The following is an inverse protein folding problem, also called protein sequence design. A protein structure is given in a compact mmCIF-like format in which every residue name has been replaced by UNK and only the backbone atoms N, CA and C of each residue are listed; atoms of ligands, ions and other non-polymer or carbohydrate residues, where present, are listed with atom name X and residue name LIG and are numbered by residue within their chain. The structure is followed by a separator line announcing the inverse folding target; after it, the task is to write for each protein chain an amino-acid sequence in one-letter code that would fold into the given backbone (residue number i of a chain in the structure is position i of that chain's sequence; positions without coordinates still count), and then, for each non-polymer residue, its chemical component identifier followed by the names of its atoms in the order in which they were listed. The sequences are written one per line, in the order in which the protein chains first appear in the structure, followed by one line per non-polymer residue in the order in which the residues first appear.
data_IF_846392204364
#
_entry.id   IF_846392204364
#
_cell.length_a   1.000
_cell.length_b   1.000
_cell.length_c   1.000
_cell.angle_alpha   90.00
_cell.angle_beta   90.00
_cell.angle_gamma   90.00
#
_symmetry.space_group_name_H-M   'P 1'
#
loop_
_entity.id
_entity.type
_entity.pdbx_description
1 polymer ?
#
# COMPACT_ATOMS: atom_id res chain seq x y z
N UNK A 1 57.47 -3.16 13.52
CA UNK A 1 56.13 -2.69 13.61
C UNK A 1 55.32 -3.38 13.07
N UNK A 2 54.13 -3.77 14.08
CA UNK A 2 52.96 -4.91 14.22
C UNK A 2 51.90 -4.90 13.00
N UNK A 3 51.82 -5.81 12.27
CA UNK A 3 50.77 -6.70 11.32
C UNK A 3 49.38 -6.96 11.62
N UNK A 4 49.77 -7.04 13.50
CA UNK A 4 48.42 -8.07 15.02
C UNK A 4 47.21 -6.57 14.53
N UNK A 5 47.08 -6.03 14.25
CA UNK A 5 46.05 -4.82 14.11
C UNK A 5 45.06 -4.79 13.03
N UNK A 6 45.44 -5.30 11.66
CA UNK A 6 44.80 -5.21 10.32
C UNK A 6 43.51 -6.28 10.30
N UNK A 7 43.70 -6.81 11.13
CA UNK A 7 43.24 -8.16 10.56
C UNK A 7 41.68 -7.82 11.30
N UNK A 8 41.45 -7.12 12.73
CA UNK A 8 40.15 -6.85 13.45
C UNK A 8 39.07 -5.89 12.98
N UNK A 9 39.77 -5.52 12.41
CA UNK A 9 39.10 -3.71 11.64
C UNK A 9 38.18 -4.16 10.19
N UNK A 10 38.83 -5.30 9.40
CA UNK A 10 38.06 -5.50 8.04
C UNK A 10 36.38 -5.84 8.39
N UNK A 11 36.46 -6.89 9.76
CA UNK A 11 35.16 -8.14 10.31
C UNK A 11 34.18 -6.83 10.59
N UNK A 12 34.21 -5.73 11.40
CA UNK A 12 33.83 -4.46 11.79
C UNK A 12 32.77 -3.65 10.54
N UNK A 13 33.74 -3.50 9.75
CA UNK A 13 33.33 -2.73 8.46
C UNK A 13 32.46 -3.04 7.47
N UNK A 14 32.54 -4.34 7.14
CA UNK A 14 31.34 -5.47 6.65
C UNK A 14 30.36 -5.54 7.20
N UNK A 15 29.98 -5.17 8.33
CA UNK A 15 29.05 -5.36 9.37
C UNK A 15 27.88 -4.11 9.15
N UNK A 16 28.42 -3.15 8.94
CA UNK A 16 27.66 -1.69 8.55
C UNK A 16 27.13 -1.44 7.63
N UNK A 17 27.67 -2.37 6.33
CA UNK A 17 26.78 -2.11 5.32
C UNK A 17 25.67 -2.86 4.70
N UNK A 18 24.72 -3.87 6.32
CA UNK A 18 23.77 -4.45 5.58
C UNK A 18 22.65 -3.66 6.35
N UNK A 19 22.37 -2.60 6.38
CA UNK A 19 21.22 -1.62 6.76
C UNK A 19 20.48 -2.03 5.34
N UNK A 20 19.76 -3.02 5.57
CA UNK A 20 18.37 -3.05 4.58
C UNK A 20 17.64 -1.56 3.94
N UNK A 21 18.21 -1.37 3.15
CA UNK A 21 17.07 -0.39 2.25
C UNK A 21 15.41 -0.03 2.93
N UNK A 22 15.14 -0.92 3.94
CA UNK A 22 13.68 -0.34 3.97
C UNK A 22 13.25 0.70 3.71
N UNK A 23 11.96 0.79 2.62
CA UNK A 23 11.11 2.05 2.13
C UNK A 23 10.57 2.36 3.48
N UNK A 24 11.01 3.66 4.37
CA UNK A 24 10.07 4.51 5.31
C UNK A 24 8.87 4.88 5.02
N UNK A 25 8.03 4.89 5.96
CA UNK A 25 6.81 6.10 5.39
C UNK A 25 7.34 7.20 5.46
N UNK A 26 6.62 7.97 4.78
CA UNK A 26 6.39 9.12 4.09
C UNK A 26 6.13 10.55 6.13
N UNK A 27 6.81 11.18 6.54
CA UNK A 27 7.51 11.97 7.29
C UNK A 27 6.00 12.46 7.61
N UNK A 28 5.20 13.03 6.26
CA UNK A 28 3.27 14.04 6.66
C UNK A 28 2.67 12.38 6.13
N UNK A 29 2.23 11.45 6.96
CA UNK A 29 1.24 10.86 6.36
C UNK A 29 0.01 11.47 5.65
N UNK A 30 -0.62 12.52 6.28
CA UNK A 30 -1.73 13.18 6.57
C UNK A 30 -1.75 14.11 5.32
N UNK A 31 -1.06 14.16 4.17
CA UNK A 31 -1.10 15.30 3.16
C UNK A 31 -0.21 14.62 2.18
N UNK A 32 -0.99 14.54 0.72
CA UNK A 32 -0.67 13.51 -0.36
C UNK A 32 0.00 14.13 -1.02
N UNK A 33 0.46 15.54 -0.81
CA UNK A 33 0.99 16.67 -1.49
C UNK A 33 2.49 16.30 -1.41
N UNK A 34 2.94 16.09 0.01
CA UNK A 34 4.36 16.10 0.45
C UNK A 34 4.33 14.69 0.61
N UNK A 35 2.96 13.47 0.25
CA UNK A 35 3.80 12.19 0.35
C UNK A 35 4.87 12.47 -1.36
N UNK A 36 4.06 13.26 -2.24
CA UNK A 36 4.29 12.53 -3.51
C UNK A 36 5.54 13.58 -3.86
N UNK A 37 6.02 14.95 -3.21
CA UNK A 37 7.14 15.87 -2.88
C UNK A 37 8.21 14.95 -2.35
N UNK A 38 7.74 13.83 -1.19
CA UNK A 38 9.09 13.08 -0.33
C UNK A 38 9.08 11.72 -1.69
N UNK A 39 8.24 11.32 -2.05
CA UNK A 39 7.79 9.96 -2.58
C UNK A 39 7.78 10.14 -4.24
N UNK A 40 8.85 10.40 -5.04
CA UNK A 40 8.34 10.95 -6.63
C UNK A 40 8.09 10.17 -7.03
N UNK A 41 8.92 8.78 -6.70
CA UNK A 41 8.28 7.20 -7.22
C UNK A 41 7.49 6.99 -7.39
N UNK A 42 6.46 7.48 -5.74
CA UNK A 42 5.27 6.77 -5.24
C UNK A 42 3.82 7.61 -6.50
N UNK A 43 4.32 8.81 -6.72
CA UNK A 43 3.50 9.93 -7.55
C UNK A 43 3.37 9.40 -8.88
N UNK A 44 4.99 8.61 -9.37
CA UNK A 44 4.97 7.88 -10.92
C UNK A 44 4.17 6.53 -10.43
N UNK A 45 4.52 6.02 -9.80
CA UNK A 45 3.31 4.89 -9.89
C UNK A 45 2.29 4.81 -9.90
N UNK A 46 1.63 5.59 -8.25
CA UNK A 46 0.18 5.75 -8.46
C UNK A 46 -0.49 6.39 -9.67
N UNK A 47 0.07 7.31 -10.59
CA UNK A 47 -0.34 7.65 -11.69
C UNK A 47 0.09 6.68 -12.83
N UNK A 48 0.81 5.68 -13.11
CA UNK A 48 0.35 4.65 -13.83
C UNK A 48 -0.83 3.89 -13.79
N UNK A 49 -0.47 3.22 -12.30
CA UNK A 49 -1.98 2.68 -11.92
C UNK A 49 -3.05 3.41 -12.16
N UNK A 50 -3.49 4.68 -12.30
CA UNK A 50 -4.61 5.70 -12.46
C UNK A 50 -4.92 5.77 -14.07
N UNK A 51 -3.57 5.62 -14.83
CA UNK A 51 -3.68 5.37 -15.77
C UNK A 51 -4.33 4.32 -16.96
N UNK A 52 -4.26 3.03 -15.98
CA UNK A 52 -4.69 1.47 -16.16
C UNK A 52 -5.67 1.11 -15.79
N UNK A 53 -6.07 1.57 -14.40
CA UNK A 53 -7.27 0.74 -13.97
C UNK A 53 -8.21 2.24 -13.59
N UNK A 54 -7.75 3.00 -13.71
CA UNK A 54 -8.85 4.62 -13.53
C UNK A 54 -9.46 4.70 -12.56
N UNK A 55 -8.36 4.35 -11.09
CA UNK A 55 -8.76 4.54 -9.90
C UNK A 55 -8.14 6.04 -9.40
N UNK A 56 -8.75 7.01 -8.71
CA UNK A 56 -7.93 7.79 -8.50
C UNK A 56 -6.77 7.53 -7.71
N UNK A 57 -5.62 8.52 -7.40
CA UNK A 57 -4.47 8.82 -6.59
C UNK A 57 -5.18 8.72 -5.29
N UNK A 58 -5.88 9.33 -4.99
CA UNK A 58 -6.54 9.82 -3.24
C UNK A 58 -7.56 8.48 -3.24
N UNK A 59 -7.89 7.78 -3.89
CA UNK A 59 -8.75 6.80 -3.45
C UNK A 59 -7.11 5.18 -3.35
N UNK A 60 -6.32 5.39 -4.56
CA UNK A 60 -5.33 4.50 -4.20
C UNK A 60 -4.79 4.63 -2.50
N UNK A 61 -3.97 5.73 -2.37
CA UNK A 61 -2.94 6.21 -1.22
C UNK A 61 -3.91 5.89 -0.15
N UNK A 62 -5.11 6.30 -0.23
CA UNK A 62 -6.14 6.09 1.23
C UNK A 62 -6.11 4.79 1.57
N UNK A 63 -6.24 3.74 0.69
CA UNK A 63 -5.87 2.62 1.03
C UNK A 63 -4.54 1.87 1.62
N UNK A 64 -3.86 2.09 0.75
CA UNK A 64 -2.39 2.33 1.29
C UNK A 64 -2.18 2.55 2.66
N UNK A 65 -2.67 3.64 3.29
CA UNK A 65 -2.96 4.37 4.87
C UNK A 65 -3.41 3.12 5.04
N UNK A 66 -4.53 3.17 5.20
CA UNK A 66 -5.45 2.19 5.75
C UNK A 66 -4.88 0.74 5.66
N UNK A 67 -4.58 -0.01 4.83
CA UNK A 67 -3.86 -1.58 5.14
C UNK A 67 -2.58 -1.63 5.71
N UNK A 68 -1.45 -0.67 5.74
CA UNK A 68 -0.06 -0.70 6.00
C UNK A 68 0.53 0.72 6.76
N UNK A 69 -0.64 1.87 6.65
CA UNK A 69 0.38 3.06 7.49
C UNK A 69 1.32 3.79 6.47
N UNK A 70 1.53 3.09 5.35
CA UNK A 70 2.82 3.02 4.09
C UNK A 70 3.92 2.17 5.07
N UNK A 71 3.65 1.54 5.36
CA UNK A 71 4.93 0.07 6.05
C UNK A 71 5.22 -0.37 4.89
N UNK A 72 6.07 -0.78 4.67
CA UNK A 72 6.88 -2.39 3.61
C UNK A 72 6.79 -3.53 3.72
N UNK A 73 6.66 -3.55 4.71
CA UNK A 73 7.01 -4.85 5.90
C UNK A 73 5.59 -5.27 6.37
N UNK A 74 4.42 -4.44 6.60
CA UNK A 74 3.50 -4.62 7.62
C UNK A 74 2.93 -5.99 7.38
N UNK A 75 2.88 -6.53 8.52
CA UNK A 75 1.99 -7.52 8.75
C UNK A 75 1.11 -8.06 9.54
N UNK A 76 -0.01 -9.00 9.88
CA UNK A 76 -0.96 -9.20 10.62
C UNK A 76 -0.27 -9.57 11.92
N UNK A 77 -0.65 -8.89 13.10
CA UNK A 77 -0.24 -10.14 14.53
C UNK A 77 -0.04 -11.44 14.55
N UNK A 78 0.69 -11.67 15.09
CA UNK A 78 0.67 -13.31 15.58
C UNK A 78 -0.20 -13.26 16.71
N UNK A 79 -1.26 -14.51 16.76
CA UNK A 79 -1.46 -15.09 17.60
C UNK A 79 -0.87 -15.70 18.72
N UNK A 80 -0.47 -15.58 19.95
CA UNK A 80 -0.58 -16.22 21.60
C UNK A 80 -0.53 -17.05 21.71
N UNK A 81 0.30 -18.57 21.13
CA UNK A 81 0.26 -19.82 22.45
C UNK A 81 0.41 -19.36 24.13
N UNK A 82 -0.85 -20.29 24.59
CA UNK A 82 -0.30 -19.98 26.27
C UNK A 82 -0.49 -18.67 26.37
N UNK A 83 -0.85 -17.49 25.69
CA UNK A 83 -0.46 -16.16 26.23
C UNK A 83 0.74 -15.39 25.99
N UNK A 84 1.60 -16.38 25.99
CA UNK A 84 3.08 -15.48 25.96
C UNK A 84 4.05 -15.94 24.40
N UNK A 85 3.05 -17.00 23.70
CA UNK A 85 4.82 -17.54 23.08
C UNK A 85 3.83 -17.34 21.75
N UNK A 86 4.53 -16.58 20.70
CA UNK A 86 4.26 -15.83 18.98
C UNK A 86 4.02 -17.28 18.25
N UNK A 87 2.67 -17.31 18.18
CA UNK A 87 2.12 -18.39 16.96
C UNK A 87 2.31 -18.30 16.11
N UNK A 88 1.27 -18.73 15.13
CA UNK A 88 0.76 -18.20 13.64
C UNK A 88 0.01 -17.28 13.17
N UNK A 89 0.52 -16.17 12.54
CA UNK A 89 -0.78 -15.40 11.83
C UNK A 89 -1.95 -15.30 11.49
N UNK A 90 -2.41 -14.30 12.07
CA UNK A 90 -4.31 -14.59 11.61
C UNK A 90 -4.51 -14.87 10.15
N UNK A 91 -3.77 -14.18 8.88
CA UNK A 91 -4.25 -14.38 7.90
C UNK A 91 -2.40 -14.40 7.01
N UNK A 92 -2.60 -14.53 6.06
CA UNK A 92 -1.19 -14.24 4.50
C UNK A 92 -1.16 -12.90 4.46
N UNK A 93 -1.62 -12.16 4.62
CA UNK A 93 -1.33 -10.72 4.52
C UNK A 93 -0.10 -9.82 4.61
N UNK A 94 0.30 -9.16 3.93
CA UNK A 94 1.73 -8.22 3.77
C UNK A 94 1.79 -7.24 3.09
N UNK A 95 2.73 -6.16 3.60
CA UNK A 95 3.21 -5.03 2.54
C UNK A 95 2.34 -4.46 2.54
N UNK A 96 2.34 -3.23 1.42
CA UNK A 96 1.64 -2.07 1.71
C UNK A 96 -0.15 -1.86 1.23
N UNK A 97 -0.14 -2.95 0.45
CA UNK A 97 -1.89 -3.31 0.34
C UNK A 97 -2.65 -4.61 1.39
N UNK A 98 -1.72 -4.92 2.17
CA UNK A 98 -2.38 -6.50 2.73
C UNK A 98 -3.29 -7.22 1.87
N UNK A 99 -2.76 -7.80 0.72
CA UNK A 99 -3.17 -8.80 0.27
C UNK A 99 -2.64 -10.01 0.54
N UNK A 100 -3.89 -10.93 0.22
CA UNK A 100 -3.72 -12.34 0.89
C UNK A 100 -2.95 -13.30 -0.40
N UNK A 101 -2.41 -14.01 -0.15
CA UNK A 101 -1.25 -14.97 -1.44
C UNK A 101 -2.60 -15.13 -2.04
N UNK A 102 -3.49 -15.99 -2.05
CA UNK A 102 -4.66 -16.15 -3.42
C UNK A 102 -4.75 -14.80 -4.13
N UNK A 103 -5.16 -13.86 -3.60
CA UNK A 103 -5.74 -12.63 -4.18
C UNK A 103 -4.37 -11.92 -5.20
N UNK A 104 -3.42 -12.72 -4.63
CA UNK A 104 -2.11 -11.78 -4.61
C UNK A 104 -1.02 -12.14 -6.39
N UNK A 105 -1.49 -13.84 -6.25
CA UNK A 105 -1.28 -14.72 -7.01
C UNK A 105 -2.49 -14.25 -8.30
N UNK A 106 -3.89 -14.34 -8.28
CA UNK A 106 -4.50 -13.82 -8.86
C UNK A 106 -4.41 -13.26 -9.96
N UNK A 107 -4.20 -11.55 -9.21
CA UNK A 107 -3.58 -10.52 -9.60
C UNK A 107 -1.95 -10.72 -10.31
N UNK A 108 -1.58 -11.34 -10.17
CA UNK A 108 0.03 -11.54 -11.12
C UNK A 108 -0.39 -12.52 -12.50
N UNK A 109 -1.47 -13.53 -12.50
CA UNK A 109 -1.29 -14.65 -13.44
C UNK A 109 -2.76 -13.17 -14.50
N UNK A 110 -4.06 -12.54 -13.88
CA UNK A 110 -4.33 -11.62 -14.46
C UNK A 110 -4.28 -10.63 -15.31
N UNK A 111 -2.63 -10.21 -14.60
CA UNK A 111 -1.79 -9.06 -15.19
C UNK A 111 -0.52 -9.05 -16.15
N UNK A 112 -0.24 -10.46 -15.75
CA UNK A 112 0.97 -10.90 -16.59
C UNK A 112 2.52 -10.74 -15.59
N UNK A 113 2.24 -9.71 -14.32
CA UNK A 113 3.13 -9.07 -13.37
C UNK A 113 3.83 -10.36 -12.52
N UNK A 114 4.08 -11.54 -13.19
CA UNK A 114 4.90 -12.11 -12.53
C UNK A 114 6.25 -12.13 -11.42
N UNK A 115 6.85 -10.85 -11.32
CA UNK A 115 7.74 -10.72 -10.62
C UNK A 115 7.24 -9.34 -9.20
N UNK A 116 5.88 -9.20 -9.28
CA UNK A 116 5.25 -8.64 -8.59
C UNK A 116 6.06 -8.87 -7.05
N UNK A 117 5.88 -7.74 -6.16
CA UNK A 117 6.37 -7.96 -4.81
C UNK A 117 5.93 -6.77 -3.56
N UNK A 118 4.64 -7.29 -2.89
CA UNK A 118 3.84 -6.97 -2.28
C UNK A 118 4.25 -5.95 -0.84
N UNK A 119 6.08 -6.22 -0.69
CA UNK A 119 6.87 -4.97 -0.36
C UNK A 119 7.46 -3.92 -1.04
N UNK A 120 7.14 -3.75 -2.19
CA UNK A 120 7.18 -3.04 -3.74
C UNK A 120 6.27 -1.69 -3.94
N UNK A 121 6.07 -0.58 -3.06
CA UNK A 121 5.21 0.31 -3.21
C UNK A 121 4.78 0.18 -4.79
N UNK A 122 5.14 0.40 -5.60
CA UNK A 122 4.55 0.43 -7.13
C UNK A 122 3.71 -0.62 -7.91
N UNK A 123 3.90 -1.98 -7.24
CA UNK A 123 3.18 -3.51 -7.59
C UNK A 123 2.19 -3.34 -6.47
N UNK A 124 2.04 -2.98 -5.03
CA UNK A 124 0.92 -2.60 -4.49
C UNK A 124 0.24 -1.79 -4.90
N UNK A 125 0.37 -0.71 -5.32
CA UNK A 125 -0.36 0.58 -6.02
C UNK A 125 -1.25 0.01 -7.73
N UNK A 126 -0.12 -0.70 -8.00
CA UNK A 126 -1.18 -1.30 -9.58
C UNK A 126 -2.09 -2.37 -9.02
N UNK A 127 -1.57 -2.85 -8.09
CA UNK A 127 -2.87 -4.24 -7.28
C UNK A 127 -3.77 -3.69 -6.88
N UNK A 128 -3.98 -2.46 -5.75
CA UNK A 128 -4.87 -1.96 -5.45
C UNK A 128 -5.96 -1.53 -6.57
N UNK A 129 -5.19 -0.94 -7.16
CA UNK A 129 -5.73 -0.11 -9.02
C UNK A 129 -6.27 -1.27 -9.31
N UNK A 130 -5.88 -2.23 -9.43
CA UNK A 130 -6.42 -3.54 -10.34
C UNK A 130 -7.77 -4.50 -9.01
N UNK A 131 -7.73 -4.21 -7.67
CA UNK A 131 -8.52 -4.96 -7.66
C UNK A 131 -9.60 -4.06 -7.63
N UNK A 132 -9.66 -2.77 -7.02
CA UNK A 132 -10.63 -1.37 -7.07
C UNK A 132 -11.43 -2.00 -8.12
N UNK A 133 -10.84 -1.46 -9.50
CA UNK A 133 -11.34 -1.08 -11.12
C UNK A 133 -12.22 -2.61 -11.05
N UNK A 134 -11.98 -4.25 -10.67
CA UNK A 134 -13.43 -4.84 -10.51
C UNK A 134 -14.65 -4.56 -10.50
N UNK A 135 -14.25 -3.48 -9.18
CA UNK A 135 -15.72 -2.37 -8.62
C UNK A 135 -16.51 -1.52 -9.86
N UNK A 136 -15.95 -0.94 -10.11
CA UNK A 136 -16.11 0.03 -11.26
C UNK A 136 -16.72 -0.78 -12.61
N UNK A 137 -16.24 -1.89 -12.77
CA UNK A 137 -16.88 -2.55 -13.73
C UNK A 137 -18.31 -3.22 -13.39
N UNK A 138 -18.54 -3.20 -12.08
CA UNK A 138 -19.59 -3.97 -11.43
C UNK A 138 -20.68 -2.71 -11.53
N UNK A 139 -20.64 -1.67 -11.78
CA UNK A 139 -21.02 -0.29 -11.28
C UNK A 139 -21.02 0.54 -9.83
N UNK A 140 -19.57 0.50 -9.31
CA UNK A 140 -19.32 1.24 -8.35
C UNK A 140 -18.49 2.40 -9.08
N UNK A 141 -19.19 3.43 -8.40
CA UNK A 141 -18.31 5.13 -8.33
C UNK A 141 -17.05 4.47 -7.68
N UNK A 142 -16.28 4.88 -8.79
CA UNK A 142 -14.71 4.84 -8.59
C UNK A 142 -14.11 5.94 -7.46
N UNK A 143 -15.09 7.32 -7.03
CA UNK A 143 -14.89 8.26 -6.03
C UNK A 143 -15.73 7.51 -4.66
N UNK A 144 -15.93 6.35 -4.55
CA UNK A 144 -16.71 5.93 -3.89
C UNK A 144 -15.95 4.71 -2.79
N UNK A 145 -14.51 4.96 -2.42
CA UNK A 145 -13.93 4.56 -1.72
C UNK A 145 -14.14 4.03 -0.73
N UNK A 146 -15.26 4.02 -0.13
CA UNK A 146 -16.30 3.22 1.14
C UNK A 146 -16.45 2.15 0.66
N UNK A 147 -17.80 1.90 -0.41
CA UNK A 147 -18.17 0.88 -1.14
C UNK A 147 -16.52 -0.17 -1.64
N UNK A 148 -16.15 0.54 -2.54
CA UNK A 148 -14.41 0.15 -2.73
C UNK A 148 -13.96 -0.57 -1.93
N UNK A 149 -13.96 -0.22 -0.49
CA UNK A 149 -12.69 -0.61 0.32
C UNK A 149 -13.66 -1.78 1.24
N UNK A 150 -15.26 -1.42 1.49
CA UNK A 150 -15.59 -3.04 1.77
C UNK A 150 -15.83 -3.97 1.29
N UNK A 151 -16.01 -4.21 -0.22
CA UNK A 151 -15.56 -4.91 -1.48
C UNK A 151 -13.81 -5.34 -1.21
N UNK A 152 -12.78 -4.25 -1.00
CA UNK A 152 -11.63 -5.18 -0.91
C UNK A 152 -11.55 -6.18 -0.10
N UNK A 153 -11.88 -5.97 1.62
CA UNK A 153 -11.94 -6.78 2.67
C UNK A 153 -12.89 -7.72 2.48
N UNK A 154 -14.11 -7.51 1.91
CA UNK A 154 -15.23 -8.93 1.93
C UNK A 154 -15.00 -9.56 1.03
N UNK A 155 -14.53 -9.29 -0.31
CA UNK A 155 -14.38 -9.76 -1.19
C UNK A 155 -16.28 -9.16 -2.22
N UNK A 156 -16.14 -9.13 -3.61
CA UNK A 156 -17.03 -9.18 -4.25
C UNK A 156 -18.49 -9.39 -3.91
N UNK A 157 -18.46 -10.72 -3.80
CA UNK A 157 -19.30 -11.73 -3.33
C UNK A 157 -19.73 -11.51 -2.04
N UNK A 158 -18.89 -11.22 -1.05
CA UNK A 158 -19.05 -11.07 0.41
C UNK A 158 -20.25 -9.39 0.16
N UNK A 159 -19.42 -8.52 -0.37
CA UNK A 159 -20.16 -7.17 -0.87
C UNK A 159 -21.62 -7.19 -0.96
N UNK A 160 -21.88 -8.09 -2.28
CA UNK A 160 -22.84 -8.36 -2.68
C UNK A 160 -23.92 -8.59 -1.98
N UNK A 161 -23.49 -10.12 -1.13
CA UNK A 161 -24.14 -10.34 0.15
C UNK A 161 -24.19 -9.76 1.27
N UNK A 162 -23.91 -8.41 1.15
CA UNK A 162 -23.89 -7.33 2.53
C UNK A 162 -23.35 -7.99 3.47
N UNK A 163 -22.40 -8.87 3.86
CA UNK A 163 -21.66 -9.77 4.84
C UNK A 163 -21.05 -8.41 5.89
N UNK A 164 -20.40 -7.29 5.66
CA UNK A 164 -19.88 -5.73 6.17
C UNK A 164 -20.90 -5.63 7.18
N UNK A 165 -22.33 -5.48 7.22
CA UNK A 165 -23.27 -5.40 7.65
C UNK A 165 -23.27 -5.76 8.97
N UNK A 166 -22.58 -7.52 9.23
CA UNK A 166 -22.57 -8.07 10.66
C UNK A 166 -21.07 -7.50 11.07
N UNK A 167 -20.69 -6.87 10.52
CA UNK A 167 -19.10 -6.02 11.08
C UNK A 167 -19.00 -4.58 11.46
N UNK A 168 -19.66 -3.96 12.14
CA UNK A 168 -19.48 -2.74 12.56
C UNK A 168 -18.61 -2.26 12.53
N UNK A 169 -17.21 -2.59 12.95
CA UNK A 169 -15.20 -2.27 12.94
C UNK A 169 -15.32 -1.72 11.58
N UNK A 170 -15.69 -2.95 10.78
CA UNK A 170 -15.30 -2.36 9.09
C UNK A 170 -16.06 -1.26 9.01
N UNK A 171 -17.68 -1.05 8.64
CA UNK A 171 -18.02 0.30 8.05
C UNK A 171 -17.76 1.33 9.00
N UNK A 172 -16.94 1.31 10.16
CA UNK A 172 -16.15 2.31 10.75
C UNK A 172 -15.28 2.88 10.09
N UNK A 173 -14.05 1.35 9.73
CA UNK A 173 -13.15 1.52 8.68
C UNK A 173 -13.29 2.07 7.56
N UNK A 174 -14.31 1.80 6.62
CA UNK A 174 -14.38 2.13 5.28
C UNK A 174 -15.08 3.58 5.14
N UNK A 175 -15.82 3.97 6.48
CA UNK A 175 -15.62 5.39 6.81
C UNK A 175 -14.58 6.49 6.80
N UNK A 176 -13.80 5.36 7.47
CA UNK A 176 -12.50 6.61 7.46
C UNK A 176 -11.81 6.42 6.48
N UNK A 177 -11.81 5.59 5.35
CA UNK A 177 -11.04 5.52 4.33
C UNK A 177 -11.78 6.38 3.60
N UNK A 178 -13.00 6.99 3.08
CA UNK A 178 -13.51 7.79 2.63
C UNK A 178 -13.49 8.79 2.76
N UNK A 179 -13.36 9.25 4.24
CA UNK A 179 -13.09 10.63 5.03
C UNK A 179 -11.32 11.17 4.60
N UNK A 180 -10.51 9.90 4.35
CA UNK A 180 -9.22 10.34 4.05
C UNK A 180 -8.83 10.14 2.75
N UNK A 181 -9.94 9.54 1.56
CA UNK A 181 -9.75 9.92 0.21
C UNK A 181 -10.05 11.30 -0.33
N UNK A 182 -11.46 11.76 0.44
CA UNK A 182 -12.03 12.67 0.55
C UNK A 182 -10.46 13.98 0.90
N UNK A 183 -10.10 14.43 2.22
CA UNK A 183 -9.45 14.78 2.45
C UNK A 183 -7.50 15.08 1.22
N UNK A 184 -7.34 14.23 0.95
CA UNK A 184 -6.63 14.00 0.18
C UNK A 184 -6.76 13.99 -1.83
N UNK A 185 -7.92 13.77 -1.49
CA UNK A 185 -8.86 14.83 -3.13
C UNK A 185 -8.60 16.22 -3.39
N UNK A 186 -9.25 16.80 -2.45
CA UNK A 186 -9.08 18.39 -2.22
C UNK A 186 -7.80 18.54 -1.81
N UNK A 187 -7.26 18.25 -1.45
CA UNK A 187 -5.31 18.02 -1.25
C UNK A 187 -4.16 18.23 -2.60
N UNK A 188 -4.75 17.18 -3.18
CA UNK A 188 -4.28 17.11 -4.59
C UNK A 188 -4.54 18.07 -5.76
N UNK A 189 -5.89 18.39 -5.74
CA UNK A 189 -6.11 18.99 -6.68
C UNK A 189 -5.54 20.59 -6.29
N UNK A 190 -4.85 20.90 -5.06
CA UNK A 190 -4.37 22.30 -4.70
C UNK A 190 -2.91 22.29 -5.83
N UNK A 191 -2.17 20.58 -5.65
CA UNK A 191 -0.94 20.68 -5.72
C UNK A 191 -0.85 19.58 -7.50
N UNK A 192 -1.65 19.08 -8.14
CA UNK A 192 -1.32 18.09 -9.23
C UNK A 192 -0.68 18.87 -10.18
N UNK A 193 -1.18 20.35 -10.58
CA UNK A 193 -0.55 20.65 -11.44
C UNK A 193 0.79 21.13 -11.12
N UNK A 194 1.56 21.48 -9.91
CA UNK A 194 3.31 21.52 -9.06
C UNK A 194 3.83 20.05 -10.05
N UNK A 195 3.03 19.21 -9.39
CA UNK A 195 3.44 17.78 -9.46
C UNK A 195 3.79 17.21 -10.51
N UNK A 196 2.92 17.57 -11.91
CA UNK A 196 2.85 17.33 -13.01
C UNK A 196 4.00 17.89 -14.00
N UNK A 197 4.16 19.06 -13.56
CA UNK A 197 5.76 19.92 -13.93
C UNK A 197 6.74 19.31 -13.53
N UNK A 198 7.04 18.94 -12.17
CA UNK A 198 7.93 18.66 -11.52
C UNK A 198 8.36 17.19 -12.02
N UNK A 199 7.48 16.47 -12.81
CA UNK A 199 7.82 15.00 -13.34
C UNK A 199 8.50 15.52 -14.91
N UNK A 200 8.76 16.50 -15.23
CA UNK A 200 9.34 16.76 -16.69
C UNK A 200 10.41 17.21 -16.52
N UNK A 201 11.04 17.48 -14.96
CA UNK A 201 12.00 18.60 -15.16
C UNK A 201 13.30 17.35 -15.05
N UNK A 202 13.11 16.16 -14.91
CA UNK A 202 14.11 14.85 -14.25
C UNK A 202 14.30 13.76 -15.47
N UNK A 203 14.04 14.24 -16.28
CA UNK A 203 14.48 13.49 -17.65
C UNK A 203 16.08 13.64 -18.26
#
# INVERSE_FOLDING_TARGET
MNIKYIKVFTPLLLVLILQSCMATPPQNPDNICLIFEEKKSWYKAVMRSEKRWKIPPYVLMSFVYQESSFQSDAKPERTKLLWVIPWKRKSTAVGYSQALNMTWEDYKEETGNTRANRKNFKDSADFIGWYASKGYYQGFDRLDARSLYLAYHEGYGGFKKKSYRKKPWLIKVADRVQTRSTKYQQQYWGCAKLLKKNRFIFF
#
